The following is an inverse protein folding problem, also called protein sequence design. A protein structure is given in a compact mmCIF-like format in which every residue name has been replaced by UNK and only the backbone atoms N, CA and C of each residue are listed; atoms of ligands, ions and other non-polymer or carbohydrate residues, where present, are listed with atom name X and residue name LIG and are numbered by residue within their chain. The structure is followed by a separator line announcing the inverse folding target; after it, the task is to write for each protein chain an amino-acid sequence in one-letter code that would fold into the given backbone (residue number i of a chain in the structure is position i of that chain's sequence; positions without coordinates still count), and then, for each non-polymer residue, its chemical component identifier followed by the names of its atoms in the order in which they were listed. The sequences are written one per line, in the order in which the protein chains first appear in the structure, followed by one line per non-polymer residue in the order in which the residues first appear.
data_IF_205150133195
#
_entry.id   IF_205150133195
#
_cell.length_a   1.000
_cell.length_b   1.000
_cell.length_c   1.000
_cell.angle_alpha   90.00
_cell.angle_beta   90.00
_cell.angle_gamma   90.00
#
_symmetry.space_group_name_H-M   'P 1'
#
loop_
_entity.id
_entity.type
_entity.pdbx_description
1 polymer ?
#
# COMPACT_ATOMS: atom_id res chain seq x y z
N UNK A 1 -6.85 -7.33 13.09
CA UNK A 1 -7.82 -6.14 13.00
C UNK A 1 -9.30 -7.43 13.05
N UNK A 2 -10.23 -6.83 13.77
CA UNK A 2 -11.14 -7.79 13.42
C UNK A 2 -12.73 -6.59 13.15
N UNK A 3 -13.64 -6.95 12.16
CA UNK A 3 -14.99 -6.71 11.75
C UNK A 3 -15.85 -5.82 13.02
N UNK A 4 -15.61 -6.12 14.32
CA UNK A 4 -15.96 -6.16 15.29
C UNK A 4 -15.26 -4.57 15.91
N UNK A 5 -13.76 -4.99 15.94
CA UNK A 5 -13.01 -3.36 16.16
C UNK A 5 -13.13 -1.95 14.95
N UNK A 6 -13.23 -2.69 13.98
CA UNK A 6 -13.53 -1.96 12.55
C UNK A 6 -14.67 -0.89 12.90
N UNK A 7 -16.03 -1.44 13.03
CA UNK A 7 -16.76 -1.46 12.98
C UNK A 7 -17.32 0.47 14.46
N UNK A 8 -16.32 -0.31 15.18
CA UNK A 8 -16.46 0.42 16.62
C UNK A 8 -15.57 1.53 16.76
N UNK A 9 -14.32 1.66 15.71
CA UNK A 9 -13.64 2.33 15.80
C UNK A 9 -14.14 3.69 14.37
N UNK A 10 -14.73 3.40 13.86
CA UNK A 10 -15.59 4.33 12.74
C UNK A 10 -16.76 4.62 13.22
N UNK A 11 -17.53 4.34 14.32
CA UNK A 11 -18.52 4.97 14.93
C UNK A 11 -18.08 6.16 15.95
N UNK A 12 -16.65 5.89 16.53
CA UNK A 12 -16.13 6.56 17.50
C UNK A 12 -15.73 7.98 16.14
N UNK A 13 -14.80 7.72 14.85
CA UNK A 13 -14.55 8.36 14.11
C UNK A 13 -15.22 9.48 13.89
N UNK A 14 -16.79 9.03 13.29
CA UNK A 14 -17.32 9.84 12.82
C UNK A 14 -17.94 10.78 13.95
N UNK A 15 -18.20 10.14 15.07
CA UNK A 15 -18.72 11.20 16.40
C UNK A 15 -17.84 12.43 16.97
N UNK A 16 -16.68 11.90 16.63
CA UNK A 16 -15.68 13.18 16.88
C UNK A 16 -14.76 13.69 15.50
N UNK A 17 -14.96 13.78 14.42
CA UNK A 17 -14.72 14.27 12.77
C UNK A 17 -12.94 13.69 12.44
N UNK A 18 -12.47 12.90 13.08
CA UNK A 18 -11.30 12.22 12.83
C UNK A 18 -11.04 11.08 12.00
N UNK A 19 -10.19 11.24 11.68
CA UNK A 19 -9.74 10.13 10.33
C UNK A 19 -9.24 8.74 10.87
N UNK A 20 -9.73 7.62 10.38
CA UNK A 20 -9.36 5.94 11.18
C UNK A 20 -8.23 4.92 9.60
N UNK A 21 -6.81 5.62 10.38
CA UNK A 21 -5.86 4.72 9.19
C UNK A 21 -5.72 3.07 9.96
N UNK A 22 -6.01 2.19 8.80
CA UNK A 22 -6.00 0.90 9.00
C UNK A 22 -4.75 0.03 8.28
N UNK A 23 -4.49 -1.26 9.37
CA UNK A 23 -3.55 -1.89 8.96
C UNK A 23 -4.65 -3.46 8.75
N UNK A 24 -4.64 -4.39 7.91
CA UNK A 24 -6.25 -5.20 7.87
C UNK A 24 -5.68 -6.19 8.32
N UNK A 25 -6.05 -7.02 8.53
CA UNK A 25 -6.09 -8.93 8.76
C UNK A 25 -5.46 -9.52 7.67
N UNK A 26 -3.85 -9.16 7.81
CA UNK A 26 -2.98 -10.02 6.90
C UNK A 26 -3.25 -11.76 6.75
N UNK A 27 -3.73 -12.05 7.97
CA UNK A 27 -3.73 -13.98 8.23
C UNK A 27 -5.17 -14.41 7.81
N UNK A 28 -6.30 -13.10 7.45
CA UNK A 28 -7.27 -13.58 7.29
C UNK A 28 -8.36 -14.27 8.18
N UNK A 29 -8.09 -13.91 9.36
CA UNK A 29 -8.66 -14.66 10.85
C UNK A 29 -9.93 -14.62 10.97
N UNK A 30 -10.17 -12.98 10.63
CA UNK A 30 -11.42 -12.58 11.03
C UNK A 30 -12.46 -12.46 9.60
N UNK A 31 -11.97 -13.36 8.57
CA UNK A 31 -12.65 -13.07 7.41
C UNK A 31 -11.71 -12.25 6.27
N UNK A 32 -11.54 -12.46 4.78
CA UNK A 32 -11.14 -11.95 3.74
C UNK A 32 -11.39 -10.61 3.84
N UNK A 33 -11.03 -9.88 2.86
CA UNK A 33 -11.15 -8.22 2.30
C UNK A 33 -12.28 -7.78 2.15
N UNK A 34 -12.75 -9.02 1.89
CA UNK A 34 -14.64 -8.47 1.45
C UNK A 34 -15.39 -8.21 2.51
N UNK A 35 -14.53 -9.21 3.63
CA UNK A 35 -15.34 -8.78 5.27
C UNK A 35 -15.28 -7.58 5.77
N UNK A 36 -13.88 -7.14 5.17
CA UNK A 36 -12.68 -5.76 6.02
C UNK A 36 -13.95 -4.79 5.49
N UNK A 37 -14.22 -4.75 4.12
CA UNK A 37 -15.01 -3.96 3.37
C UNK A 37 -16.42 -3.83 3.66
N UNK A 38 -16.93 -4.92 4.41
CA UNK A 38 -17.84 -4.69 4.49
C UNK A 38 -18.44 -4.15 6.00
N UNK A 39 -17.64 -4.26 6.96
CA UNK A 39 -17.51 -4.17 8.18
C UNK A 39 -16.93 -2.40 8.16
N UNK A 40 -16.34 -1.69 6.99
CA UNK A 40 -16.23 -0.18 6.81
C UNK A 40 -17.49 0.48 7.03
N UNK A 41 -18.85 -0.82 5.71
CA UNK A 41 -19.98 -0.02 5.56
C UNK A 41 -19.96 1.19 5.18
N UNK A 42 -18.66 1.82 4.23
CA UNK A 42 -19.19 2.80 3.33
C UNK A 42 -18.31 4.18 3.60
N UNK A 43 -18.23 4.10 5.23
CA UNK A 43 -17.28 5.54 6.29
C UNK A 43 -16.39 5.42 5.74
N UNK A 44 -16.04 6.68 5.49
CA UNK A 44 -14.43 7.14 5.06
C UNK A 44 -13.22 6.48 6.26
N UNK A 45 -12.03 5.77 5.43
CA UNK A 45 -11.39 5.45 6.07
C UNK A 45 -9.63 5.09 5.10
N UNK A 46 -8.41 5.61 6.02
CA UNK A 46 -7.46 5.70 4.97
C UNK A 46 -6.42 3.97 5.62
N UNK A 47 -6.58 3.47 4.24
CA UNK A 47 -5.81 2.35 3.88
C UNK A 47 -4.13 2.76 4.16
N UNK A 48 -3.54 2.07 4.81
CA UNK A 48 -1.87 1.94 4.98
C UNK A 48 -1.58 1.14 4.24
N UNK A 49 -0.18 1.29 3.10
CA UNK A 49 0.55 0.36 2.71
C UNK A 49 -0.49 -0.88 2.07
N UNK A 50 -1.38 0.23 1.20
CA UNK A 50 -2.47 -0.39 0.48
C UNK A 50 -2.02 -1.82 -0.27
N UNK A 51 -0.89 -1.93 -1.02
CA UNK A 51 -0.17 -2.94 -1.88
C UNK A 51 -0.49 -4.10 -0.80
N UNK A 52 0.16 -4.15 0.24
CA UNK A 52 0.02 -5.42 1.07
C UNK A 52 0.92 -6.08 1.71
N UNK A 53 2.74 -5.25 1.14
CA UNK A 53 4.12 -6.05 1.51
C UNK A 53 4.09 -5.40 2.87
N UNK A 54 3.92 -4.36 3.51
CA UNK A 54 3.80 -3.58 4.87
C UNK A 54 2.17 -4.22 5.56
N UNK A 55 1.35 -4.56 4.60
CA UNK A 55 0.51 -5.59 6.02
C UNK A 55 -0.60 -5.40 5.60
N UNK A 56 -1.76 -6.40 5.46
CA UNK A 56 -3.13 -6.18 5.19
C UNK A 56 -3.25 -7.68 4.28
N UNK A 57 -4.50 -8.06 4.64
CA UNK A 57 -5.01 -9.53 3.49
C UNK A 57 -4.55 -9.84 2.82
N UNK A 58 -3.74 -10.93 2.87
CA UNK A 58 -2.95 -12.08 1.81
C UNK A 58 -3.59 -12.51 0.90
N UNK A 59 -3.81 -12.46 -0.16
CA UNK A 59 -2.78 -11.80 -1.37
C UNK A 59 -3.84 -10.05 -2.00
N UNK A 60 -4.81 -9.71 -1.23
CA UNK A 60 -5.59 -9.16 -1.95
C UNK A 60 -6.06 -7.75 -1.30
N UNK A 61 -5.51 -7.37 -0.35
CA UNK A 61 -5.68 -6.16 0.10
C UNK A 61 -5.62 -4.75 -0.95
N UNK A 62 -5.01 -4.63 -1.79
CA UNK A 62 -4.71 -4.30 -2.88
C UNK A 62 -6.18 -3.46 -3.70
N UNK A 63 -7.20 -4.77 -3.43
CA UNK A 63 -8.37 -4.20 -4.42
C UNK A 63 -9.35 -3.32 -3.69
N UNK A 64 -8.80 -2.70 -2.52
CA UNK A 64 -9.70 -1.80 -1.35
C UNK A 64 -9.57 -0.37 -2.23
N UNK A 65 -8.32 -0.25 -2.94
CA UNK A 65 -8.31 0.92 -3.91
C UNK A 65 -9.16 1.85 -5.04
N UNK A 66 -9.99 0.61 -4.98
CA UNK A 66 -11.24 0.60 -5.99
C UNK A 66 -12.23 1.15 -5.33
N UNK A 67 -12.23 1.39 -4.05
CA UNK A 67 -13.60 1.53 -2.61
C UNK A 67 -13.65 2.84 -2.87
N UNK A 68 -14.86 3.92 -3.36
CA UNK A 68 -15.02 5.04 -3.20
C UNK A 68 -14.87 5.84 -2.01
N UNK A 69 -15.17 5.48 -0.54
CA UNK A 69 -14.71 6.19 0.40
C UNK A 69 -13.39 5.67 1.02
N UNK A 70 -12.79 5.42 0.50
CA UNK A 70 -11.03 4.67 0.79
C UNK A 70 -9.90 5.43 0.44
N UNK A 71 -9.25 5.95 1.35
CA UNK A 71 -8.61 7.17 0.93
C UNK A 71 -6.53 5.90 0.58
N UNK A 72 -6.26 5.64 -0.46
CA UNK A 72 -5.59 4.42 0.30
C UNK A 72 -4.06 4.90 -0.11
N UNK A 73 -2.82 4.74 0.73
CA UNK A 73 -1.75 4.78 0.56
C UNK A 73 -0.83 4.06 0.35
N UNK A 74 0.44 4.14 0.48
CA UNK A 74 1.82 3.48 0.19
C UNK A 74 2.25 3.99 1.14
N UNK A 75 3.36 2.71 1.83
CA UNK A 75 4.84 3.08 2.51
C UNK A 75 5.88 2.90 1.31
N UNK A 76 7.14 3.60 1.63
CA UNK A 76 8.04 4.01 0.90
C UNK A 76 9.25 2.70 0.17
N UNK A 77 9.18 1.59 0.89
CA UNK A 77 10.73 0.84 0.21
C UNK A 77 10.06 -0.18 -0.65
N UNK A 78 8.48 -0.23 -1.04
CA UNK A 78 7.95 -0.72 -2.05
C UNK A 78 7.98 0.43 -3.67
N UNK A 79 8.82 1.50 -3.24
CA UNK A 79 8.42 2.58 -4.13
C UNK A 79 9.97 2.68 -5.01
N UNK A 80 10.24 2.50 -6.44
CA UNK A 80 9.48 1.95 -6.87
C UNK A 80 9.63 0.21 -6.74
N UNK A 81 8.81 -0.38 -7.86
CA UNK A 81 9.44 -1.72 -7.85
C UNK A 81 11.03 -1.85 -8.49
N UNK A 82 12.00 -2.34 -8.09
CA UNK A 82 13.23 -2.62 -8.60
C UNK A 82 13.63 -4.29 -8.53
N UNK A 83 15.10 -4.62 -8.77
CA UNK A 83 15.23 -5.48 -9.37
C UNK A 83 15.62 -6.16 -7.04
N UNK A 84 16.25 -5.77 -6.68
CA UNK A 84 16.50 -5.73 -5.22
C UNK A 84 15.29 -5.77 -4.11
N UNK A 85 13.94 -5.66 -4.89
CA UNK A 85 13.32 -5.08 -3.90
C UNK A 85 12.36 -6.42 -3.42
N UNK A 86 12.44 -7.55 -4.40
CA UNK A 86 11.62 -8.59 -3.03
C UNK A 86 12.88 -9.37 -2.30
N UNK A 87 13.63 -9.88 -2.74
CA UNK A 87 15.00 -9.69 -2.14
C UNK A 87 15.24 -9.92 -0.39
N UNK A 88 14.58 -7.81 -0.71
CA UNK A 88 14.79 -7.08 0.41
C UNK A 88 13.73 -7.13 1.39
N UNK A 89 12.46 -7.52 0.57
CA UNK A 89 11.34 -7.57 1.47
C UNK A 89 11.38 -8.69 2.04
N UNK A 90 11.49 -9.68 1.44
CA UNK A 90 11.32 -11.16 2.03
C UNK A 90 12.58 -11.23 2.94
N UNK A 91 13.31 -10.87 3.33
CA UNK A 91 14.53 -11.18 4.42
C UNK A 91 13.67 -9.66 5.63
N UNK A 92 13.78 -9.13 4.78
CA UNK A 92 13.11 -7.61 6.22
C UNK A 92 11.85 -8.15 6.81
N UNK A 93 10.76 -8.77 6.20
CA UNK A 93 9.43 -9.54 6.89
C UNK A 93 9.98 -10.59 7.86
N UNK A 94 11.16 -11.79 7.24
CA UNK A 94 10.99 -12.49 7.97
C UNK A 94 12.04 -12.27 8.94
N UNK A 95 12.97 -11.34 9.20
CA UNK A 95 13.15 -10.39 10.30
C UNK A 95 12.64 -9.91 11.21
N UNK A 96 11.80 -9.23 10.60
CA UNK A 96 10.88 -8.27 11.56
C UNK A 96 9.64 -9.16 12.31
N UNK A 97 9.65 -10.45 11.34
CA UNK A 97 8.48 -11.97 12.53
C UNK A 97 9.23 -12.48 12.89
N UNK A 98 10.27 -12.90 13.46
CA UNK A 98 11.32 -14.20 13.80
C UNK A 98 11.11 -15.31 13.04
N UNK A 99 10.55 -15.01 11.82
CA UNK A 99 10.41 -16.18 11.04
C UNK A 99 11.97 -17.08 10.70
N UNK A 100 11.49 -18.78 10.64
CA UNK A 100 12.44 -19.38 10.27
C UNK A 100 12.20 -19.51 8.85
N UNK A 101 13.27 -19.49 8.13
CA UNK A 101 13.52 -20.41 6.72
C UNK A 101 13.49 -21.49 6.91
N UNK A 102 13.68 -22.28 7.56
CA UNK A 102 13.42 -23.84 8.10
C UNK A 102 11.97 -24.67 8.26
N UNK A 103 10.85 -23.75 8.51
CA UNK A 103 9.82 -23.84 8.85
C UNK A 103 8.75 -23.40 7.26
N UNK A 104 8.26 -24.71 7.03
CA UNK A 104 7.59 -23.98 5.81
C UNK A 104 6.57 -23.44 5.89
N UNK A 105 5.86 -22.86 6.90
CA UNK A 105 4.57 -22.01 7.17
C UNK A 105 4.89 -20.98 7.21
N UNK A 106 6.42 -20.78 7.71
CA UNK A 106 6.79 -19.81 8.02
C UNK A 106 7.45 -18.98 6.62
N UNK A 107 8.07 -19.40 5.97
CA UNK A 107 8.04 -19.70 4.34
C UNK A 107 6.58 -18.85 3.72
N UNK A 108 5.49 -19.86 3.51
CA UNK A 108 4.64 -19.84 2.92
C UNK A 108 3.74 -18.36 3.48
N UNK A 109 3.97 -18.11 4.75
CA UNK A 109 3.26 -16.89 4.69
C UNK A 109 4.21 -15.92 4.62
N UNK A 110 5.61 -15.51 4.43
CA UNK A 110 6.48 -14.94 4.14
C UNK A 110 6.16 -14.40 2.53
N UNK A 111 6.39 -15.67 1.78
CA UNK A 111 5.57 -15.78 0.36
C UNK A 111 4.46 -15.44 0.08
N UNK A 112 3.19 -15.54 0.84
CA UNK A 112 2.24 -14.80 0.51
C UNK A 112 1.67 -13.26 0.81
N UNK A 113 2.66 -12.99 1.75
CA UNK A 113 2.76 -11.10 1.84
C UNK A 113 3.71 -10.43 1.02
N UNK A 114 4.97 -10.82 0.55
CA UNK A 114 5.72 -9.91 -0.08
C UNK A 114 5.39 -10.64 -1.89
N UNK A 115 4.96 -10.24 -2.76
CA UNK A 115 4.58 -10.74 -3.59
C UNK A 115 4.96 -9.42 -4.83
N UNK A 116 5.91 -10.14 -5.92
CA UNK A 116 6.03 -9.13 -7.09
C UNK A 116 5.12 -9.12 -7.95
N UNK A 117 4.06 -9.36 -8.30
CA UNK A 117 2.71 -8.95 -8.52
C UNK A 117 1.98 -7.59 -8.40
N UNK A 118 1.82 -8.00 -6.80
CA UNK A 118 1.13 -6.54 -6.13
C UNK A 118 2.18 -5.41 -5.50
N UNK A 119 2.92 -5.66 -5.88
CA UNK A 119 4.17 -4.86 -6.08
C UNK A 119 4.84 -3.40 -6.88
N UNK A 120 4.67 -4.63 -8.14
CA UNK A 120 4.56 -3.76 -9.47
C UNK A 120 3.49 -3.54 -9.98
N UNK A 121 2.33 -3.64 -9.50
CA UNK A 121 1.10 -3.61 -9.91
C UNK A 121 0.62 -2.03 -9.58
N UNK A 122 1.56 -1.54 -7.65
CA UNK A 122 1.37 -0.82 -7.01
C UNK A 122 1.96 0.72 -7.63
N UNK A 123 2.97 0.45 -8.83
CA UNK A 123 3.41 1.36 -9.25
C UNK A 123 2.59 1.96 -10.37
N UNK A 124 2.17 1.08 -11.41
CA UNK A 124 0.95 1.21 -12.12
C UNK A 124 -0.26 2.47 -11.67
N UNK A 125 -0.39 1.57 -10.35
CA UNK A 125 -2.26 2.37 -9.49
C UNK A 125 -1.40 3.73 -9.36
N UNK A 126 -0.12 3.77 -8.82
CA UNK A 126 0.34 5.56 -8.62
C UNK A 126 0.00 6.21 -9.59
N UNK A 127 0.76 5.75 -11.11
CA UNK A 127 0.26 6.58 -11.90
C UNK A 127 -0.65 6.89 -12.69
N UNK A 128 -1.26 5.93 -12.84
CA UNK A 128 -3.01 6.34 -13.01
C UNK A 128 -4.07 6.98 -11.90
N UNK A 129 -3.54 7.24 -11.00
CA UNK A 129 -4.00 8.00 -9.55
C UNK A 129 -5.00 6.89 -9.16
N UNK A 130 -4.97 5.54 -8.82
CA UNK A 130 -5.74 5.02 -7.85
C UNK A 130 -5.20 4.91 -6.30
N UNK A 131 -3.78 4.81 -6.78
CA UNK A 131 -3.68 5.43 -4.82
C UNK A 131 -2.94 6.97 -4.85
N UNK A 132 -3.43 7.06 -3.51
CA UNK A 132 -3.87 8.92 -3.55
C UNK A 132 -2.33 9.40 -2.76
N UNK A 133 -1.60 8.49 -2.00
CA UNK A 133 -0.93 8.64 -0.65
C UNK A 133 0.66 7.97 -1.08
N UNK A 134 1.74 8.58 -0.59
CA UNK A 134 2.96 7.76 -0.14
C UNK A 134 3.42 8.21 1.11
N UNK A 135 3.40 7.17 2.00
CA UNK A 135 4.08 7.90 3.24
C UNK A 135 5.47 6.66 3.30
N UNK A 136 6.04 6.99 4.59
CA UNK A 136 7.42 6.50 5.07
C UNK A 136 7.27 4.78 5.48
N UNK A 137 6.24 5.00 6.68
CA UNK A 137 6.28 3.92 7.51
C UNK A 137 7.87 3.78 8.52
N UNK A 138 8.17 4.74 8.88
CA UNK A 138 9.47 5.13 9.80
C UNK A 138 9.97 4.26 10.26
N UNK A 139 11.15 3.18 9.78
CA UNK A 139 11.92 2.60 10.47
C UNK A 139 10.59 1.06 11.08
N UNK A 140 9.65 0.86 10.72
CA UNK A 140 8.83 -0.26 10.47
C UNK A 140 7.93 -0.76 9.23
N UNK A 141 9.12 -1.20 8.70
CA UNK A 141 8.93 -1.68 6.97
C UNK A 141 8.98 -0.12 6.23
N UNK A 142 9.69 1.03 6.57
CA UNK A 142 9.72 2.19 5.78
C UNK A 142 11.02 3.24 6.28
N UNK A 143 11.23 4.60 5.36
CA UNK A 143 12.52 4.96 5.87
C UNK A 143 11.89 6.52 5.43
N UNK A 144 12.01 7.50 6.79
CA UNK A 144 11.27 8.72 6.82
C UNK A 144 12.02 9.12 5.86
N UNK A 145 13.47 9.65 5.63
CA UNK A 145 13.75 10.75 5.12
C UNK A 145 13.97 10.39 3.57
N UNK A 146 12.88 9.22 2.98
CA UNK A 146 13.10 8.88 1.46
C UNK A 146 11.63 9.08 0.96
N UNK A 147 10.96 9.60 2.02
CA UNK A 147 9.13 10.05 0.74
C UNK A 147 9.14 10.57 -0.60
N UNK A 148 9.61 11.80 -0.21
CA UNK A 148 9.68 12.36 -1.30
C UNK A 148 10.91 11.82 -2.61
N UNK A 149 11.71 11.76 -2.44
CA UNK A 149 13.16 10.89 -3.39
C UNK A 149 12.17 9.60 -3.88
N UNK A 150 11.33 8.83 -3.28
CA UNK A 150 10.48 7.46 -3.56
C UNK A 150 9.42 7.72 -4.61
N UNK A 151 8.94 8.94 -3.92
CA UNK A 151 7.61 9.22 -5.10
C UNK A 151 7.79 10.25 -6.30
N UNK A 152 9.27 10.46 -6.31
CA UNK A 152 9.75 11.13 -7.74
C UNK A 152 10.66 9.58 -8.83
N UNK A 153 10.97 9.10 -7.62
CA UNK A 153 11.69 7.97 -8.56
C UNK A 153 10.77 6.82 -8.85
N UNK A 154 9.16 6.63 -8.58
CA UNK A 154 8.23 6.03 -8.83
C UNK A 154 7.46 6.55 -10.19
N UNK A 155 7.19 8.51 -10.33
CA UNK A 155 7.41 9.02 -11.19
C UNK A 155 8.15 8.67 -12.62
N UNK A 156 9.27 8.79 -12.36
CA UNK A 156 10.65 8.41 -13.10
C UNK A 156 10.31 7.29 -13.51
N UNK A 157 10.51 6.33 -13.18
CA UNK A 157 10.60 4.70 -13.49
C UNK A 157 8.48 4.88 -14.44
N UNK A 158 7.68 5.04 -13.97
CA UNK A 158 6.70 5.10 -15.12
C UNK A 158 6.87 5.88 -16.29
N UNK A 159 7.38 7.05 -15.90
CA UNK A 159 7.40 7.77 -17.51
C UNK A 159 8.48 6.99 -18.50
N UNK A 160 9.75 6.54 -17.92
CA UNK A 160 10.52 5.30 -19.13
C UNK A 160 9.82 4.16 -19.37
N UNK A 161 8.79 3.62 -18.38
CA UNK A 161 8.22 2.01 -18.62
C UNK A 161 6.75 2.79 -19.96
N UNK A 162 5.98 3.66 -19.62
CA UNK A 162 4.53 3.74 -20.12
C UNK A 162 4.65 5.14 -20.77
N UNK A 163 5.76 6.00 -21.04
CA UNK A 163 5.69 7.26 -21.72
C UNK A 163 5.35 8.46 -20.92
N UNK A 164 4.66 9.33 -21.95
CA UNK A 164 3.38 10.63 -21.49
C UNK A 164 2.78 10.15 -20.65
N UNK A 165 1.76 10.53 -19.92
CA UNK A 165 0.30 10.03 -18.88
C UNK A 165 -0.76 10.90 -20.05
N UNK A 166 -1.84 10.59 -20.43
CA UNK A 166 -2.66 11.42 -21.57
C UNK A 166 -3.30 13.10 -21.66
N UNK A 167 -3.11 13.25 -20.04
CA UNK A 167 -2.84 14.87 -19.82
C UNK A 167 -1.59 15.35 -19.72
N UNK A 168 -0.67 14.61 -19.67
CA UNK A 168 0.70 15.30 -20.01
C UNK A 168 0.75 16.27 -21.77
N UNK A 169 1.87 17.24 -21.95
CA UNK A 169 1.48 17.10 -23.27
C UNK A 169 3.29 16.96 -24.06
N UNK A 170 3.29 17.28 -25.04
CA UNK A 170 4.20 16.54 -25.68
C UNK A 170 5.44 17.32 -25.57
N UNK A 171 5.67 18.12 -24.61
CA UNK A 171 6.80 19.40 -24.12
C UNK A 171 7.15 18.68 -22.87
N UNK A 172 6.35 18.64 -22.12
CA UNK A 172 6.78 18.39 -20.24
C UNK A 172 5.72 17.25 -19.72
N UNK A 173 6.14 17.15 -18.52
CA UNK A 173 5.38 15.90 -17.77
C UNK A 173 4.99 16.84 -16.40
N UNK A 174 4.27 17.82 -16.89
CA UNK A 174 3.73 18.78 -15.59
C UNK A 174 2.44 17.97 -14.85
N UNK A 175 1.61 17.15 -15.70
CA UNK A 175 0.70 17.05 -15.16
C UNK A 175 0.89 15.36 -14.29
N UNK A 176 1.60 14.98 -14.69
CA UNK A 176 2.03 13.48 -13.91
C UNK A 176 3.05 14.45 -13.14
N UNK A 177 3.89 15.39 -12.66
CA UNK A 177 4.72 15.72 -11.69
C UNK A 177 3.62 16.41 -10.48
N UNK A 178 2.35 17.30 -10.82
CA UNK A 178 1.58 17.76 -10.23
C UNK A 178 0.57 16.45 -9.49
N UNK A 179 0.56 15.31 -10.22
CA UNK A 179 -0.27 13.99 -9.55
C UNK A 179 0.69 13.81 -8.71
N UNK A 180 2.01 13.52 -8.57
CA UNK A 180 2.97 12.93 -7.50
C UNK A 180 3.37 13.77 -6.78
N UNK A 181 3.48 15.07 -6.90
CA UNK A 181 3.55 15.81 -5.61
C UNK A 181 2.65 16.49 -4.99
N UNK A 182 1.41 15.76 -5.24
CA UNK A 182 0.04 16.18 -4.50
C UNK A 182 -0.21 14.41 -3.48
N UNK A 183 0.75 13.85 -3.88
CA UNK A 183 0.84 12.45 -2.66
C UNK A 183 1.61 12.22 -2.02
N UNK A 184 2.57 13.26 -1.61
CA UNK A 184 3.64 13.32 -0.16
C UNK A 184 2.71 14.68 0.45
#
# INVERSE_FOLDING_TARGET
TTPSTINSCLNIADKFDVQVCIHTDTLNEAGFVEDTINAIAGRTIHTFHTEGAGGGHAPDIIKICGEKNVLPSSTNPTRPYTRNTLEEHLDMLMVCHHLDSKIPEDIAFAGSRIRRETIAAEDILHDIGAFSIIASDSQAMGRVGEVITRTFQTAHKMKVQRGPLSQDSDRNDNYRVKRYISKV
#
